data_IF_063211420892
#
_entry.id   IF_063211420892
#
_cell.length_a   1.000
_cell.length_b   1.000
_cell.length_c   1.000
_cell.angle_alpha   90.00
_cell.angle_beta   90.00
_cell.angle_gamma   90.00
#
_symmetry.space_group_name_H-M   'P 1'
#
loop_
_entity.id
_entity.type
_entity.pdbx_description
1 polymer ?
#
# COMPACT_ATOMS: atom_id res chain seq x y z
N UNK A 1 16.03 1.70 8.66
CA UNK A 1 15.05 0.61 8.04
C UNK A 1 15.22 -0.13 6.95
N UNK A 2 15.38 -0.93 6.74
CA UNK A 2 15.06 -1.66 5.42
C UNK A 2 13.19 -1.64 5.25
N UNK A 3 13.30 -0.96 4.11
CA UNK A 3 12.00 -0.69 3.27
C UNK A 3 11.21 -2.88 3.03
N UNK A 4 10.64 -3.20 4.06
CA UNK A 4 10.35 -4.59 3.07
C UNK A 4 8.45 -3.80 3.29
N UNK A 5 8.06 -4.34 1.93
CA UNK A 5 8.59 -4.75 0.85
C UNK A 5 9.36 -4.23 -0.08
N UNK A 6 10.49 -5.21 -0.80
CA UNK A 6 10.88 -3.67 -1.68
C UNK A 6 10.45 -2.65 -2.67
N UNK A 7 11.08 -1.79 -3.08
CA UNK A 7 9.93 -0.72 -3.85
C UNK A 7 9.94 -1.01 -5.43
N UNK A 8 10.95 -2.17 -5.97
CA UNK A 8 11.07 -2.51 -7.12
C UNK A 8 9.90 -3.57 -7.38
N UNK A 9 9.51 -4.10 -6.32
CA UNK A 9 9.03 -5.62 -6.21
C UNK A 9 7.79 -4.88 -6.16
N UNK A 10 7.03 -3.42 -5.27
CA UNK A 10 6.21 -2.75 -5.30
C UNK A 10 5.34 -2.25 -6.28
N UNK A 11 6.45 -1.35 -6.70
CA UNK A 11 6.53 -0.61 -8.04
C UNK A 11 6.26 -1.63 -9.39
N UNK A 12 6.55 -2.73 -9.32
CA UNK A 12 5.80 -3.87 -10.50
C UNK A 12 4.52 -4.25 -10.24
N UNK A 13 4.11 -4.36 -9.12
CA UNK A 13 2.26 -4.23 -8.84
C UNK A 13 1.78 -3.23 -9.20
N UNK A 14 2.47 -1.85 -9.12
CA UNK A 14 1.93 -0.76 -9.67
C UNK A 14 1.92 -0.32 -10.68
N UNK A 15 2.24 -0.99 -11.79
CA UNK A 15 2.18 -0.96 -13.33
C UNK A 15 3.79 0.08 -13.80
N UNK A 16 4.76 -0.68 -12.70
CA UNK A 16 6.20 -0.11 -13.24
C UNK A 16 6.27 1.14 -13.34
N UNK A 17 5.18 1.57 -11.98
CA UNK A 17 5.15 3.63 -11.87
C UNK A 17 5.07 4.33 -10.76
N UNK A 18 6.14 4.52 -10.28
CA UNK A 18 6.27 5.00 -8.58
C UNK A 18 5.60 6.36 -8.26
N UNK A 19 5.39 6.90 -9.48
CA UNK A 19 4.03 8.02 -8.78
C UNK A 19 2.66 6.91 -8.78
N UNK A 20 2.56 5.76 -9.45
CA UNK A 20 0.89 5.15 -9.29
C UNK A 20 1.13 4.66 -7.86
N UNK A 21 2.10 4.06 -7.48
CA UNK A 21 2.59 3.59 -5.98
C UNK A 21 1.78 4.26 -5.42
N UNK A 22 3.18 5.38 -4.89
CA UNK A 22 2.41 6.87 -4.12
C UNK A 22 1.47 6.83 -3.96
N UNK A 23 0.56 7.22 -5.12
CA UNK A 23 -0.70 7.45 -4.64
C UNK A 23 -1.96 6.85 -4.43
N UNK A 24 -1.79 5.14 -4.91
CA UNK A 24 -2.12 4.12 -4.04
C UNK A 24 -2.13 3.39 -3.17
N UNK A 25 -0.37 4.03 -2.63
CA UNK A 25 -0.43 3.63 -1.16
C UNK A 25 -0.99 4.87 -0.41
N UNK A 26 -1.06 5.90 -0.67
CA UNK A 26 -1.44 7.00 0.07
C UNK A 26 -3.39 7.21 0.03
N UNK A 27 -3.84 6.95 -0.78
CA UNK A 27 -5.14 6.46 -0.80
C UNK A 27 -5.50 5.26 -0.13
N UNK A 28 -4.81 3.88 0.17
CA UNK A 28 -5.35 3.10 0.85
C UNK A 28 -4.85 3.28 2.39
N UNK A 29 -4.01 3.87 2.87
CA UNK A 29 -3.26 4.03 4.20
C UNK A 29 -4.25 4.70 4.77
N UNK A 30 -5.08 6.25 4.09
CA UNK A 30 -6.02 6.65 4.41
C UNK A 30 -7.34 6.59 4.19
N UNK A 31 -7.77 5.34 3.67
CA UNK A 31 -8.85 4.48 4.26
C UNK A 31 -8.65 3.39 5.50
N UNK A 32 -7.95 2.93 5.14
CA UNK A 32 -6.86 2.17 6.48
C UNK A 32 -7.02 3.21 7.86
N UNK A 33 -6.18 4.22 7.83
CA UNK A 33 -6.43 5.28 8.93
C UNK A 33 -8.19 5.71 9.62
N UNK A 34 -9.09 5.76 8.03
CA UNK A 34 -10.72 5.77 8.28
C UNK A 34 -11.15 4.83 8.97
N UNK A 35 -11.35 3.63 7.89
CA UNK A 35 -12.00 2.35 8.66
C UNK A 35 -11.46 1.71 9.72
N UNK A 36 -10.03 1.53 10.13
CA UNK A 36 -9.08 0.55 11.03
C UNK A 36 -8.75 1.25 12.00
N UNK A 37 -9.22 2.13 12.31
CA UNK A 37 -8.38 3.35 13.42
C UNK A 37 -8.14 2.65 14.94
N UNK A 38 -9.09 1.90 14.85
CA UNK A 38 -8.54 0.78 16.42
C UNK A 38 -8.33 -0.50 16.18
N UNK A 39 -7.70 -0.96 15.18
CA UNK A 39 -7.03 -1.81 14.64
C UNK A 39 -5.76 -1.10 14.41
N UNK A 40 -5.30 -0.03 13.83
CA UNK A 40 -4.22 0.51 13.80
C UNK A 40 -3.76 0.87 15.38
N UNK A 41 -4.54 1.28 16.24
CA UNK A 41 -4.21 1.49 17.26
C UNK A 41 -3.38 0.14 18.44
N UNK A 42 -3.93 -1.26 17.59
CA UNK A 42 -2.86 -2.23 18.46
C UNK A 42 -1.71 -2.72 17.48
N UNK A 43 -2.41 -2.31 16.11
CA UNK A 43 -1.12 -2.62 15.14
C UNK A 43 0.15 -1.56 15.61
N UNK A 44 1.32 -2.55 15.45
CA UNK A 44 2.74 -2.16 15.60
C UNK A 44 3.06 -1.62 14.21
N UNK A 45 2.61 -2.06 13.11
CA UNK A 45 2.66 -1.43 11.98
C UNK A 45 1.46 0.14 11.67
N UNK A 46 2.21 0.87 11.12
CA UNK A 46 2.08 2.23 10.13
C UNK A 46 0.98 1.91 9.18
N UNK A 47 -0.27 2.62 9.23
CA UNK A 47 -1.19 2.53 7.95
C UNK A 47 -0.52 2.30 6.61
N UNK A 48 0.61 3.18 6.34
CA UNK A 48 1.08 3.04 5.28
C UNK A 48 2.29 1.61 4.68
N UNK A 49 2.83 1.05 6.05
CA UNK A 49 3.22 -0.23 6.13
C UNK A 49 2.26 -1.04 5.53
N UNK A 50 1.05 -0.72 5.72
CA UNK A 50 -0.13 -2.56 6.29
C UNK A 50 -0.69 -1.66 4.83
N UNK A 51 -0.70 -0.63 4.26
CA UNK A 51 -0.58 -0.63 2.54
C UNK A 51 0.01 -0.87 1.68
N UNK A 52 1.54 -0.35 2.02
CA UNK A 52 2.33 -1.15 1.32
C UNK A 52 2.60 -2.87 1.03
N UNK A 53 2.08 -3.63 1.96
CA UNK A 53 1.74 -4.92 2.53
C UNK A 53 1.10 -5.30 1.69
N UNK A 54 -0.60 -5.03 1.77
CA UNK A 54 -1.82 -4.99 1.04
C UNK A 54 -1.24 -4.80 -0.79
N UNK A 55 -0.38 -4.03 -0.62
CA UNK A 55 -0.46 -3.66 -2.25
C UNK A 55 0.61 -4.94 -2.84
N UNK A 56 1.40 -5.24 -2.18
CA UNK A 56 2.43 -6.30 -2.48
C UNK A 56 1.82 -7.47 -2.56
N UNK A 57 0.82 -8.10 -1.73
CA UNK A 57 0.32 -9.33 -1.88
C UNK A 57 -1.08 -9.15 -2.76
N UNK A 58 -1.11 -8.19 -3.80
CA UNK A 58 -2.06 -7.78 -4.60
C UNK A 58 -3.40 -7.78 -4.12
N UNK A 59 -3.86 -7.54 -2.84
CA UNK A 59 -5.37 -6.94 -2.40
C UNK A 59 -5.72 -5.61 -2.85
N UNK A 60 -4.70 -4.96 -3.26
CA UNK A 60 -4.99 -3.62 -3.56
C UNK A 60 -4.22 -3.53 -5.22
N UNK A 61 -4.94 -3.14 -6.14
CA UNK A 61 -4.08 -2.57 -7.46
C UNK A 61 -5.08 -1.77 -8.35
N UNK A 62 -3.81 -0.74 -8.71
CA UNK A 62 -4.09 0.11 -9.91
C UNK A 62 -5.26 0.15 -10.96
N UNK A 63 -6.30 1.27 -11.01
CA UNK A 63 -7.46 0.71 -11.59
C UNK A 63 -7.20 0.66 -13.74
N UNK A 64 -6.21 1.40 -13.60
CA UNK A 64 -5.91 1.29 -15.07
C UNK A 64 -4.70 -0.47 -15.25
N UNK A 65 -5.04 -0.78 -14.86
CA UNK A 65 -4.38 -2.31 -14.67
C UNK A 65 -5.33 -3.56 -14.49
N UNK A 66 -6.44 -3.27 -14.80
CA UNK A 66 -7.55 -3.98 -14.89
C UNK A 66 -7.99 -4.05 -16.55
N UNK A 67 -7.35 -4.27 -17.82
CA UNK A 67 -7.40 -4.62 -18.99
C UNK A 67 -7.14 -5.73 -19.35
#
# INVERSE_FOLDING_TARGET
MMIEPPIDELTAKAGKNKYVLSILASKRAKEIETMRRNELVTADKKAISLALEEIHEGKIAPSDLND
#
